data_IF_460376110907
#
_entry.id   IF_460376110907
#
_cell.length_a   1.000
_cell.length_b   1.000
_cell.length_c   1.000
_cell.angle_alpha   90.00
_cell.angle_beta   90.00
_cell.angle_gamma   90.00
#
_symmetry.space_group_name_H-M   'P 1'
#
loop_
_entity.id
_entity.type
_entity.pdbx_description
1 polymer ?
#
# COMPACT_ATOMS: atom_id res chain seq x y z
N UNK A 1 -4.12 5.15 18.97
CA UNK A 1 -3.31 3.83 19.50
C UNK A 1 -3.69 3.31 18.81
N UNK A 2 -2.93 2.45 17.51
CA UNK A 2 -3.19 1.62 16.61
C UNK A 2 -3.74 0.43 16.55
N UNK A 3 -4.54 -0.35 15.91
CA UNK A 3 -5.49 -1.51 16.24
C UNK A 3 -5.50 -1.91 17.25
N UNK A 4 -5.44 -2.85 17.77
CA UNK A 4 -5.88 -3.86 18.95
C UNK A 4 -4.79 -5.02 18.09
N UNK A 5 -3.85 -5.57 19.22
CA UNK A 5 -3.12 -6.40 18.78
C UNK A 5 -3.69 -7.62 18.20
N UNK A 6 -5.13 -7.89 18.62
CA UNK A 6 -6.12 -9.47 18.12
C UNK A 6 -6.27 -8.51 16.37
N UNK A 7 -6.49 -7.33 16.10
CA UNK A 7 -6.39 -7.56 14.96
C UNK A 7 -4.91 -7.47 14.02
N UNK A 8 -4.31 -6.74 14.51
CA UNK A 8 -2.93 -7.74 14.32
C UNK A 8 -2.46 -8.33 13.78
N UNK A 9 -2.90 -9.83 15.03
CA UNK A 9 -2.80 -11.10 14.73
C UNK A 9 -3.69 -11.64 13.73
N UNK A 10 -5.12 -11.22 13.34
CA UNK A 10 -5.95 -11.89 12.62
C UNK A 10 -5.24 -11.33 10.90
N UNK A 11 -4.87 -10.51 10.83
CA UNK A 11 -4.11 -10.02 9.86
C UNK A 11 -3.07 -10.53 9.22
N UNK A 12 -2.54 -11.87 10.02
CA UNK A 12 -1.41 -12.33 9.43
C UNK A 12 0.15 -11.95 10.67
N UNK A 13 -0.25 -11.18 11.62
CA UNK A 13 1.02 -10.74 12.43
C UNK A 13 1.35 -11.69 13.51
N UNK A 14 0.43 -13.24 13.73
CA UNK A 14 1.02 -14.03 14.45
C UNK A 14 2.42 -14.49 14.24
N UNK A 15 2.69 -14.82 13.14
CA UNK A 15 3.94 -15.46 12.63
C UNK A 15 5.59 -14.47 13.44
N UNK A 16 5.07 -13.18 12.62
CA UNK A 16 5.81 -12.22 13.02
C UNK A 16 6.36 -11.88 14.80
N UNK A 17 5.18 -11.70 15.54
CA UNK A 17 5.25 -11.79 16.89
C UNK A 17 5.77 -13.14 17.36
N UNK A 18 5.51 -14.45 16.87
CA UNK A 18 5.93 -15.58 17.43
C UNK A 18 7.79 -15.36 16.81
N UNK A 19 7.50 -15.01 15.99
CA UNK A 19 10.06 -14.50 15.40
C UNK A 19 10.11 -13.53 16.44
N UNK A 20 9.42 -12.39 17.09
CA UNK A 20 10.08 -11.74 17.65
C UNK A 20 9.99 -11.84 18.89
N UNK A 21 9.34 -13.03 19.23
CA UNK A 21 9.37 -13.39 21.01
C UNK A 21 9.98 -14.71 21.39
N UNK A 22 10.88 -15.56 20.27
CA UNK A 22 11.05 -16.74 20.43
C UNK A 22 12.33 -17.34 19.45
N UNK A 23 12.32 -16.25 18.31
CA UNK A 23 13.75 -15.92 17.70
C UNK A 23 14.83 -15.03 17.91
N UNK A 24 14.04 -13.84 17.59
CA UNK A 24 15.13 -12.52 18.12
C UNK A 24 15.45 -12.58 19.93
N UNK A 25 16.79 -12.27 20.24
CA UNK A 25 17.02 -11.64 21.28
C UNK A 25 16.35 -10.54 21.76
N UNK A 26 16.62 -10.05 23.33
CA UNK A 26 15.35 -8.70 23.54
C UNK A 26 16.36 -7.80 23.13
N UNK A 27 17.34 -7.72 22.71
CA UNK A 27 18.17 -6.45 22.15
C UNK A 27 17.73 -6.51 20.52
N UNK A 28 17.55 -8.04 19.98
CA UNK A 28 17.35 -7.49 18.32
C UNK A 28 15.71 -7.25 18.16
N UNK A 29 15.06 -7.59 19.03
CA UNK A 29 13.57 -7.07 19.58
C UNK A 29 13.43 -6.01 19.54
N UNK A 30 14.12 -5.30 20.12
CA UNK A 30 14.09 -3.51 20.72
C UNK A 30 14.66 -2.78 19.39
N UNK A 31 15.70 -3.21 18.60
CA UNK A 31 16.09 -2.77 17.76
C UNK A 31 15.03 -2.49 16.50
N UNK A 32 14.23 -4.22 16.13
CA UNK A 32 13.63 -4.12 14.87
C UNK A 32 12.67 -3.12 15.65
N UNK A 33 11.46 -2.93 16.72
CA UNK A 33 10.55 -2.69 17.34
C UNK A 33 11.09 -1.14 17.11
N UNK A 34 12.34 -0.33 17.38
CA UNK A 34 12.74 1.11 17.15
C UNK A 34 13.05 1.32 15.99
N UNK A 35 13.12 0.51 15.11
CA UNK A 35 13.46 0.86 13.68
C UNK A 35 11.96 0.92 12.63
N UNK A 36 10.64 0.21 13.13
CA UNK A 36 9.48 0.23 12.63
C UNK A 36 8.61 1.26 13.21
N UNK A 37 9.28 1.64 14.32
CA UNK A 37 8.31 2.68 15.29
C UNK A 37 8.72 4.14 14.45
N UNK A 38 9.88 4.22 13.54
CA UNK A 38 10.79 5.31 12.94
C UNK A 38 10.28 5.37 11.49
N UNK A 39 9.81 4.40 10.92
CA UNK A 39 9.61 4.28 9.43
C UNK A 39 8.26 5.26 8.94
N UNK A 40 8.22 5.93 8.13
CA UNK A 40 6.76 7.06 8.01
C UNK A 40 6.18 6.32 7.06
N UNK A 41 4.32 6.55 7.37
CA UNK A 41 3.50 5.82 7.36
C UNK A 41 2.87 6.23 5.68
N UNK A 42 3.80 7.57 4.93
CA UNK A 42 3.66 7.70 3.88
C UNK A 42 4.72 8.04 3.51
N UNK A 43 5.06 8.76 2.00
CA UNK A 43 6.06 9.67 1.86
C UNK A 43 6.25 9.87 0.26
N UNK A 44 6.23 11.71 0.19
CA UNK A 44 6.72 12.96 -0.78
C UNK A 44 8.11 12.36 -1.73
N UNK A 45 7.81 12.50 -2.95
CA UNK A 45 8.49 12.58 -3.73
C UNK A 45 8.68 13.11 -5.16
N UNK A 46 9.52 13.47 -5.68
CA UNK A 46 9.41 14.46 -6.88
C UNK A 46 10.32 14.02 -7.61
N UNK A 47 9.87 13.37 -9.31
CA UNK A 47 10.28 12.75 -10.16
C UNK A 47 10.19 13.37 -11.23
N UNK A 48 11.41 14.20 -11.84
CA UNK A 48 11.20 15.07 -12.85
C UNK A 48 9.95 16.23 -12.60
N UNK A 49 9.17 16.25 -13.68
CA UNK A 49 8.53 17.56 -13.22
C UNK A 49 7.20 17.42 -12.44
N UNK A 50 7.17 15.81 -12.10
CA UNK A 50 5.98 15.43 -11.26
C UNK A 50 5.65 15.16 -9.83
N UNK A 51 4.71 15.15 -8.97
CA UNK A 51 5.14 14.99 -7.77
C UNK A 51 4.40 14.08 -7.35
N UNK A 52 4.20 13.33 -6.53
CA UNK A 52 3.63 11.71 -6.13
C UNK A 52 3.79 11.77 -4.68
N UNK A 53 2.46 11.29 -3.94
CA UNK A 53 2.44 10.82 -2.28
C UNK A 53 2.06 9.69 -2.42
N UNK A 54 3.16 8.58 -1.83
CA UNK A 54 2.96 6.75 -1.71
C UNK A 54 2.32 7.35 -0.35
N UNK A 55 1.56 6.61 -0.45
CA UNK A 55 0.79 5.80 0.52
C UNK A 55 0.44 4.14 0.76
N UNK A 56 0.05 3.29 1.93
CA UNK A 56 -0.37 2.13 1.79
C UNK A 56 -1.70 1.92 1.18
N UNK A 57 -3.02 2.70 1.69
CA UNK A 57 -4.10 2.53 1.29
C UNK A 57 -4.18 4.74 0.81
N UNK A 58 -5.03 5.24 1.57
CA UNK A 58 -5.35 6.65 0.91
C UNK A 58 -4.92 7.43 1.87
N UNK A 59 -4.62 8.47 0.81
CA UNK A 59 -4.19 10.44 1.65
C UNK A 59 -4.90 10.26 2.64
N UNK A 60 -4.99 10.93 3.70
CA UNK A 60 -5.36 11.64 5.13
C UNK A 60 -4.31 11.48 5.64
N UNK A 61 -5.10 12.86 6.55
CA UNK A 61 -4.86 13.36 7.97
C UNK A 61 -5.29 12.21 8.91
N UNK A 62 -5.97 11.33 9.14
CA UNK A 62 -6.16 10.20 9.92
C UNK A 62 -5.00 8.96 9.47
N UNK A 63 -4.31 8.71 10.69
CA UNK A 63 -3.71 7.31 10.34
C UNK A 63 -4.11 5.78 9.66
N UNK A 64 -5.07 5.90 10.34
CA UNK A 64 -6.33 4.54 9.74
C UNK A 64 -6.61 4.72 8.90
N UNK A 65 -6.95 5.68 8.62
CA UNK A 65 -7.25 6.26 6.77
C UNK A 65 -6.27 5.92 5.98
N UNK A 66 -4.77 6.19 6.19
CA UNK A 66 -3.48 5.85 5.75
C UNK A 66 -3.60 4.09 5.38
N UNK A 67 -4.03 3.35 6.13
CA UNK A 67 -3.81 2.43 6.67
C UNK A 67 -5.15 1.14 6.00
N UNK A 68 -6.05 1.60 6.46
CA UNK A 68 -7.40 0.61 6.07
C UNK A 68 -8.36 1.55 4.46
N UNK A 69 -8.48 2.86 4.66
CA UNK A 69 -9.41 3.23 3.84
C UNK A 69 -9.28 2.88 2.08
N UNK A 70 -10.39 2.67 1.65
CA UNK A 70 -10.16 1.87 0.31
C UNK A 70 -10.72 3.15 -0.63
N UNK A 71 -9.92 3.72 -1.95
CA UNK A 71 -10.69 4.25 -2.72
C UNK A 71 -11.81 3.64 -3.82
N UNK A 72 -12.42 4.62 -4.05
CA UNK A 72 -13.57 4.35 -5.18
C UNK A 72 -12.96 4.54 -6.45
N UNK A 73 -13.74 4.70 -7.88
CA UNK A 73 -13.58 4.76 -8.58
C UNK A 73 -14.08 6.52 -8.94
N UNK A 74 -14.56 6.68 -8.82
CA UNK A 74 -15.43 7.98 -8.52
C UNK A 74 -14.85 9.10 -7.61
N UNK A 75 -13.60 8.76 -6.79
CA UNK A 75 -13.50 9.49 -5.77
C UNK A 75 -12.78 10.93 -6.56
N UNK A 76 -13.10 11.95 -6.55
CA UNK A 76 -12.08 12.97 -6.54
C UNK A 76 -10.55 13.19 -6.63
N UNK A 77 -9.53 13.41 -7.01
CA UNK A 77 -8.32 13.72 -6.84
C UNK A 77 -7.95 14.01 -5.44
N UNK A 78 -7.12 13.16 -4.41
CA UNK A 78 -6.91 13.81 -3.12
C UNK A 78 -6.06 15.18 -2.81
N UNK A 79 -4.83 15.90 -3.98
CA UNK A 79 -4.38 16.70 -3.98
C UNK A 79 -4.66 16.78 -5.41
N UNK A 80 -4.30 18.71 -5.79
CA UNK A 80 -4.15 19.50 -6.41
C UNK A 80 -3.38 19.30 -7.27
N UNK A 81 -1.90 18.81 -6.74
CA UNK A 81 -1.02 19.79 -7.36
C UNK A 81 0.37 18.14 -7.71
N UNK A 82 -0.13 16.95 -7.16
CA UNK A 82 0.49 16.05 -6.58
C UNK A 82 -0.30 14.37 -7.16
N UNK A 83 0.28 13.49 -7.39
CA UNK A 83 -0.47 11.92 -7.93
C UNK A 83 -0.30 11.15 -6.85
N UNK A 84 -1.61 10.74 -5.98
CA UNK A 84 -1.30 9.75 -5.02
C UNK A 84 -1.11 8.27 -6.05
N UNK A 85 -0.44 7.71 -5.08
CA UNK A 85 0.00 5.92 -5.43
C UNK A 85 -0.23 5.46 -4.31
N UNK A 86 -1.27 4.06 -4.47
CA UNK A 86 -1.48 3.33 -3.04
C UNK A 86 -1.55 2.30 -3.47
N UNK A 87 -1.92 1.35 -2.46
CA UNK A 87 -2.40 -0.37 -2.57
C UNK A 87 -3.17 -0.24 -1.96
N UNK A 88 -3.56 -2.00 -1.22
CA UNK A 88 -4.14 -2.03 -0.01
C UNK A 88 -6.00 -2.55 -0.57
N UNK A 89 -6.37 -1.87 -1.62
CA UNK A 89 -7.51 -2.30 -2.21
C UNK A 89 -6.88 -2.91 -3.64
N UNK A 90 -7.25 -4.39 -4.09
CA UNK A 90 -6.64 -5.22 -5.27
C UNK A 90 -7.66 -4.14 -6.41
N UNK A 91 -7.09 -3.60 -7.60
CA UNK A 91 -7.33 -2.84 -8.43
C UNK A 91 -8.21 -3.57 -9.44
N UNK A 92 -8.86 -4.99 -9.04
CA UNK A 92 -9.90 -5.60 -9.66
C UNK A 92 -11.38 -5.02 -9.35
N UNK A 93 -11.32 -4.71 -8.15
CA UNK A 93 -12.38 -3.74 -7.62
C UNK A 93 -12.73 -2.18 -7.97
N UNK A 94 -11.77 -1.87 -8.61
CA UNK A 94 -11.35 -0.63 -9.21
C UNK A 94 -11.49 -0.45 -10.83
N UNK A 95 -11.35 -1.33 -11.40
CA UNK A 95 -10.85 -1.10 -13.14
C UNK A 95 -11.70 -1.39 -14.02
N UNK A 96 -13.20 -2.15 -13.44
CA UNK A 96 -14.56 -2.71 -14.23
C UNK A 96 -13.51 -3.63 -15.61
N UNK A 97 -12.65 -3.54 -15.78
CA UNK A 97 -11.84 -4.61 -17.04
C UNK A 97 -11.91 -5.77 -16.44
N UNK A 98 -12.72 -6.81 -17.03
CA UNK A 98 -12.95 -8.40 -17.04
C UNK A 98 -11.55 -8.79 -17.68
N UNK A 99 -10.92 -8.43 -18.63
CA UNK A 99 -9.80 -9.24 -19.50
C UNK A 99 -8.77 -8.66 -18.65
N UNK A 100 -8.22 -7.61 -18.19
CA UNK A 100 -7.40 -7.28 -17.23
C UNK A 100 -7.21 -6.73 -15.71
N UNK A 101 -8.40 -7.45 -14.98
CA UNK A 101 -8.70 -6.72 -13.76
C UNK A 101 -7.68 -7.13 -12.60
N UNK A 102 -6.41 -7.29 -12.35
CA UNK A 102 -5.52 -6.61 -11.81
C UNK A 102 -4.21 -6.49 -12.33
N UNK A 103 -4.59 -5.46 -13.50
CA UNK A 103 -3.76 -4.43 -13.97
C UNK A 103 -3.59 -3.26 -12.92
N UNK A 104 -2.66 -2.00 -13.45
CA UNK A 104 -2.53 -1.08 -12.26
C UNK A 104 -3.65 -0.02 -13.13
N UNK A 105 -4.00 0.33 -11.68
CA UNK A 105 -5.24 1.18 -12.22
C UNK A 105 -5.35 2.43 -12.42
N UNK A 106 -5.21 3.39 -13.23
CA UNK A 106 -5.08 4.95 -13.22
C UNK A 106 -6.49 5.50 -13.05
N UNK A 107 -6.72 6.41 -11.82
CA UNK A 107 -8.36 7.44 -11.11
C UNK A 107 -7.18 8.67 -11.83
N UNK A 108 -8.76 9.33 -11.67
CA UNK A 108 -8.24 11.15 -11.06
C UNK A 108 -7.12 10.97 -9.99
N UNK A 109 -6.23 12.15 -10.49
CA UNK A 109 -5.09 11.88 -9.41
C UNK A 109 -4.72 10.91 -8.82
N UNK A 110 -5.34 9.64 -8.35
CA UNK A 110 -4.67 8.33 -7.65
C UNK A 110 -3.99 7.37 -8.90
N UNK A 111 -3.07 6.35 -8.58
CA UNK A 111 -2.91 5.60 -9.22
C UNK A 111 -2.81 3.98 -8.15
N UNK A 112 -3.54 2.73 -8.66
CA UNK A 112 -3.26 1.68 -7.61
C UNK A 112 -2.76 0.85 -8.17
N UNK A 113 -1.39 0.07 -7.12
CA UNK A 113 -0.75 -0.87 -8.10
C UNK A 113 -0.87 -2.14 -7.12
N UNK A 114 -2.18 -2.11 -6.66
CA UNK A 114 -2.34 -3.42 -5.86
C UNK A 114 -3.08 -4.65 -6.84
N UNK A 115 -1.75 -4.96 -7.61
CA UNK A 115 -2.63 -6.50 -8.81
C UNK A 115 -2.64 -7.51 -8.01
N UNK A 116 -3.13 -7.78 -7.06
CA UNK A 116 -3.88 -8.61 -6.34
C UNK A 116 -2.82 -9.74 -5.84
N UNK A 117 -1.24 -9.64 -5.94
CA UNK A 117 -0.21 -10.33 -5.70
C UNK A 117 -0.89 -11.35 -4.26
N UNK A 118 -1.34 -11.20 -3.52
CA UNK A 118 -1.58 -11.71 -2.71
C UNK A 118 -3.00 -12.68 -2.33
N UNK A 119 -3.47 -12.25 -3.38
CA UNK A 119 -4.84 -13.06 -3.81
C UNK A 119 -4.39 -14.60 -4.60
N UNK A 120 -5.77 -15.29 -4.21
CA UNK A 120 -5.69 -16.92 -4.48
C UNK A 120 -6.05 -17.10 -5.98
N UNK A 121 -5.63 -16.49 -6.63
CA UNK A 121 -5.96 -16.25 -8.50
C UNK A 121 -5.01 -16.40 -9.48
N UNK A 122 -5.35 -16.86 -10.37
CA UNK A 122 -4.14 -17.16 -11.50
C UNK A 122 -4.19 -15.74 -12.49
N UNK A 123 -4.55 -14.61 -12.53
CA UNK A 123 -4.77 -13.62 -12.46
C UNK A 123 -3.97 -12.60 -11.83
N UNK A 124 -3.60 -13.20 -11.02
CA UNK A 124 -3.05 -11.95 -9.62
C UNK A 124 -1.55 -11.79 -10.69
N UNK A 125 -0.94 -10.06 -10.20
CA UNK A 125 0.12 -10.06 -10.55
C UNK A 125 0.59 -9.26 -9.63
N UNK A 126 2.15 -9.25 -9.54
CA UNK A 126 3.00 -8.30 -8.92
C UNK A 126 3.64 -6.78 -10.28
N UNK A 127 3.04 -5.37 -9.18
CA UNK A 127 3.33 -4.98 -10.54
C UNK A 127 4.28 -4.01 -9.53
N UNK A 128 5.46 -3.25 -10.94
CA UNK A 128 6.00 -2.13 -10.26
C UNK A 128 5.85 -1.16 -11.22
N UNK A 129 5.88 0.17 -10.64
CA UNK A 129 5.44 1.37 -11.46
C UNK A 129 6.46 1.86 -11.50
N UNK A 130 7.46 2.79 -12.60
CA UNK A 130 8.32 3.55 -12.68
C UNK A 130 7.52 5.13 -12.90
N UNK A 131 8.20 5.96 -12.23
CA UNK A 131 7.31 7.46 -11.65
C UNK A 131 7.93 8.04 -13.06
N UNK A 132 8.97 8.09 -13.65
CA UNK A 132 9.42 8.97 -14.43
C UNK A 132 8.63 9.06 -15.48
N UNK A 133 7.77 8.13 -16.24
CA UNK A 133 7.30 7.79 -17.30
C UNK A 133 6.00 7.10 -17.36
N UNK A 134 5.66 6.61 -15.80
CA UNK A 134 4.72 5.57 -15.68
C UNK A 134 4.66 4.16 -16.18
N UNK A 135 5.37 3.64 -16.47
CA UNK A 135 5.69 2.40 -17.58
C UNK A 135 5.67 1.62 -16.28
N UNK A 136 4.58 0.35 -16.22
CA UNK A 136 4.05 -0.89 -15.63
C UNK A 136 5.23 -1.78 -16.11
N UNK A 137 5.25 -2.57 -15.28
CA UNK A 137 6.34 -3.95 -15.30
C UNK A 137 5.62 -4.83 -14.20
N UNK A 138 5.08 -5.90 -14.87
CA UNK A 138 4.41 -7.32 -14.07
C UNK A 138 5.07 -8.50 -14.29
N UNK A 139 4.91 -9.46 -13.06
CA UNK A 139 5.18 -10.64 -12.83
C UNK A 139 4.53 -11.50 -12.23
#
# INVERSE_FOLDING_TARGET
>A
MYGSRRLWQENGGISTYRDLLYVCSPTERNRIIHFLSTLPDHFDVEVGDRKFHLVHAMPSDDPDDRIWRRPKPDDPPYFEDRIAVVGHTPTCYMSGDMESPFAVWHGNGLIDIDCGCGNKTELRRLACLRLDDLKEFYI
#
